data_IF_419460737704
#
_entry.id   IF_419460737704
#
_cell.length_a   1.000
_cell.length_b   1.000
_cell.length_c   1.000
_cell.angle_alpha   90.00
_cell.angle_beta   90.00
_cell.angle_gamma   90.00
#
_symmetry.space_group_name_H-M   'P 1'
#
loop_
_entity.id
_entity.type
_entity.pdbx_description
1 polymer ?
#
# COMPACT_ATOMS: atom_id res chain seq x y z
N UNK A 1 6.64 -13.01 -23.18
CA UNK A 1 7.81 -12.10 -24.24
C UNK A 1 7.14 -10.55 -23.74
N UNK A 2 7.10 -9.56 -23.26
CA UNK A 2 7.00 -8.35 -22.78
C UNK A 2 8.49 -7.30 -22.53
N UNK A 3 9.31 -6.72 -23.37
CA UNK A 3 10.10 -5.73 -23.31
C UNK A 3 9.97 -4.71 -22.47
N UNK A 4 10.70 -4.31 -21.58
CA UNK A 4 10.67 -3.42 -20.39
C UNK A 4 11.59 -2.34 -21.25
N UNK A 5 10.69 -1.30 -21.39
CA UNK A 5 11.48 0.09 -22.07
C UNK A 5 11.65 1.14 -21.01
N UNK A 6 13.09 1.13 -20.78
CA UNK A 6 13.48 2.28 -20.20
C UNK A 6 13.78 3.77 -20.82
N UNK A 7 12.70 4.54 -20.48
CA UNK A 7 12.62 6.00 -20.65
C UNK A 7 13.54 6.75 -19.78
N UNK A 8 14.65 7.26 -20.73
CA UNK A 8 15.39 8.51 -19.95
C UNK A 8 15.48 9.35 -20.57
N UNK A 9 14.84 10.24 -19.96
CA UNK A 9 14.91 11.95 -20.09
C UNK A 9 15.39 12.45 -19.97
N UNK A 10 16.89 12.81 -20.23
CA UNK A 10 17.89 14.15 -20.17
C UNK A 10 17.26 15.35 -20.46
N UNK A 11 16.47 16.29 -19.04
CA UNK A 11 16.46 17.33 -18.87
C UNK A 11 18.28 17.46 -18.22
N UNK A 12 18.68 18.20 -19.45
CA UNK A 12 20.00 19.06 -19.11
C UNK A 12 19.72 20.41 -17.72
N UNK A 13 20.31 20.34 -17.00
CA UNK A 13 20.19 21.62 -15.84
C UNK A 13 19.45 20.91 -14.54
N UNK A 14 19.92 19.89 -13.75
CA UNK A 14 19.59 19.26 -12.73
C UNK A 14 20.25 18.57 -12.06
N UNK A 15 21.19 18.13 -10.68
CA UNK A 15 21.26 16.85 -10.22
C UNK A 15 20.49 15.78 -10.57
N UNK A 16 20.77 14.39 -10.33
CA UNK A 16 19.87 13.04 -11.02
C UNK A 16 19.56 12.95 -9.80
N UNK A 17 18.36 13.89 -8.76
CA UNK A 17 17.67 12.75 -8.45
C UNK A 17 16.88 11.96 -9.04
N UNK A 18 17.42 10.75 -8.76
CA UNK A 18 16.69 9.57 -9.69
C UNK A 18 15.30 9.50 -9.40
N UNK A 19 14.73 10.08 -9.80
CA UNK A 19 12.95 9.98 -9.60
C UNK A 19 12.87 8.67 -10.56
N UNK A 20 12.90 7.10 -9.80
CA UNK A 20 12.30 6.30 -10.42
C UNK A 20 11.19 6.09 -10.78
N UNK A 21 10.74 6.65 -11.43
CA UNK A 21 8.90 6.92 -11.68
C UNK A 21 8.97 5.55 -12.50
N UNK A 22 8.85 4.08 -11.37
CA UNK A 22 8.43 3.10 -11.99
C UNK A 22 7.19 3.21 -12.51
N UNK A 23 7.19 3.42 -13.53
CA UNK A 23 5.66 3.21 -14.65
C UNK A 23 5.61 1.52 -14.98
N UNK A 24 5.01 0.89 -14.42
CA UNK A 24 3.92 -0.61 -14.88
C UNK A 24 4.83 -1.40 -13.89
N UNK A 25 4.25 -2.10 -13.16
CA UNK A 25 4.28 -3.79 -12.76
C UNK A 25 2.74 -3.51 -11.78
N UNK A 26 1.98 -4.56 -11.99
CA UNK A 26 1.01 -4.78 -11.54
C UNK A 26 -0.11 -4.38 -10.28
N UNK A 27 0.49 -3.59 -10.08
CA UNK A 27 0.27 -2.78 -8.95
C UNK A 27 1.16 -3.16 -7.74
N UNK A 28 1.74 -4.01 -7.70
CA UNK A 28 2.79 -4.40 -6.56
C UNK A 28 4.08 -4.10 -6.54
N UNK A 29 4.75 -3.81 -5.45
CA UNK A 29 6.50 -3.11 -5.64
C UNK A 29 7.15 -4.42 -5.27
N UNK A 30 8.29 -4.24 -5.95
CA UNK A 30 9.11 -5.43 -4.95
C UNK A 30 9.37 -5.05 -3.55
N UNK A 31 9.62 -5.69 -2.30
CA UNK A 31 10.00 -4.87 -1.04
C UNK A 31 11.17 -4.62 -1.07
N UNK A 32 11.24 -4.00 0.30
CA UNK A 32 11.93 -2.85 0.43
C UNK A 32 12.53 -3.00 1.69
N UNK A 33 13.59 -3.21 2.34
CA UNK A 33 13.80 -3.10 4.09
C UNK A 33 13.85 -1.66 4.59
N UNK A 34 12.72 -1.17 5.82
CA UNK A 34 13.03 -0.16 6.34
C UNK A 34 13.14 -0.63 7.92
N UNK A 35 14.53 -0.38 8.31
CA UNK A 35 14.25 -1.02 9.60
C UNK A 35 14.66 -3.17 9.77
N UNK A 36 14.04 -3.31 10.57
CA UNK A 36 13.54 -4.77 10.79
C UNK A 36 12.12 -4.66 10.41
N UNK A 37 11.45 -4.30 9.13
CA UNK A 37 10.37 -4.39 8.50
C UNK A 37 10.75 -4.47 6.44
N UNK A 38 10.44 -5.52 6.25
CA UNK A 38 9.78 -5.32 4.90
C UNK A 38 8.98 -4.69 4.52
N UNK A 39 8.65 -3.73 3.50
CA UNK A 39 7.14 -2.92 3.28
C UNK A 39 7.42 -3.03 1.77
N UNK A 40 6.31 -3.08 0.78
CA UNK A 40 6.38 -3.25 0.13
C UNK A 40 5.13 -1.99 -0.66
N UNK A 41 4.58 -1.74 -1.84
CA UNK A 41 3.63 -1.04 -2.71
C UNK A 41 3.00 -2.53 -2.61
N UNK A 42 1.10 -2.25 -2.51
CA UNK A 42 0.35 -3.39 -2.80
C UNK A 42 -0.89 -2.60 -3.35
N UNK A 43 -0.84 -2.55 -5.10
CA UNK A 43 -2.11 -1.68 -5.45
C UNK A 43 -2.07 0.00 -4.99
N UNK A 44 -0.89 0.42 -4.14
CA UNK A 44 -0.38 1.62 -4.16
C UNK A 44 -0.98 1.64 -2.28
N UNK A 45 -1.43 0.66 -1.86
CA UNK A 45 -1.29 0.66 -0.22
C UNK A 45 -0.26 0.02 -0.08
N UNK A 46 0.33 0.29 1.42
CA UNK A 46 1.08 0.01 2.08
C UNK A 46 1.06 -1.13 3.18
N UNK A 47 2.02 -2.03 2.48
CA UNK A 47 1.92 -3.25 3.75
C UNK A 47 3.35 -3.18 4.03
N UNK A 48 3.28 -4.23 5.06
CA UNK A 48 4.61 -4.13 6.09
C UNK A 48 4.51 -5.64 6.66
N UNK A 49 5.60 -6.14 6.86
CA UNK A 49 5.96 -7.62 7.73
C UNK A 49 7.21 -7.31 8.44
N UNK A 50 7.18 -7.78 9.65
CA UNK A 50 8.48 -7.63 10.26
C UNK A 50 9.23 -8.97 10.48
N UNK A 51 10.33 -8.55 10.21
CA UNK A 51 12.12 -9.45 10.48
C UNK A 51 11.84 -10.07 8.82
N UNK A 52 10.90 -9.64 7.78
CA UNK A 52 10.86 -10.51 6.78
C UNK A 52 9.70 -11.91 6.58
N UNK A 53 9.27 -11.76 7.65
CA UNK A 53 8.67 -12.79 7.74
C UNK A 53 6.97 -13.08 8.33
N UNK A 54 6.17 -14.63 8.05
CA UNK A 54 4.65 -14.13 8.02
C UNK A 54 4.11 -13.40 7.11
N UNK A 55 2.75 -12.98 7.37
CA UNK A 55 2.02 -12.31 6.56
C UNK A 55 1.87 -10.91 6.00
N UNK A 56 1.80 -10.05 5.07
CA UNK A 56 2.06 -9.05 4.88
C UNK A 56 0.54 -8.70 5.02
N UNK A 57 0.97 -7.34 6.05
CA UNK A 57 -0.43 -6.77 6.86
C UNK A 57 -0.28 -5.12 6.14
N UNK A 58 -1.74 -4.83 5.57
CA UNK A 58 -2.30 -3.44 5.90
C UNK A 58 -1.86 -2.36 7.29
N UNK A 59 -1.64 -1.12 7.08
CA UNK A 59 -1.54 -0.12 8.14
C UNK A 59 -3.07 0.54 8.17
N UNK A 60 -3.49 0.06 9.37
CA UNK A 60 -5.25 1.09 9.68
C UNK A 60 -4.55 2.38 10.38
N UNK A 61 -4.71 3.75 9.78
CA UNK A 61 -3.76 4.80 10.76
C UNK A 61 -5.59 5.01 11.97
N UNK A 62 -6.28 4.91 11.58
CA UNK A 62 -8.09 5.35 12.20
C UNK A 62 -9.18 4.70 12.00
N UNK A 63 -9.66 4.30 12.68
CA UNK A 63 -11.17 4.22 12.45
C UNK A 63 -12.12 5.14 12.56
N UNK A 64 -13.39 5.40 11.55
CA UNK A 64 -14.22 6.46 11.80
C UNK A 64 -15.48 6.30 11.97
N UNK A 65 -15.66 7.34 12.80
CA UNK A 65 -17.61 7.05 13.09
C UNK A 65 -18.65 6.12 12.09
N UNK A 66 -19.16 5.57 12.58
CA UNK A 66 -20.05 4.73 11.62
C UNK A 66 -20.83 5.19 10.54
N UNK A 67 -20.94 5.06 9.22
CA UNK A 67 -21.73 5.45 8.42
C UNK A 67 -23.32 4.86 8.98
N UNK A 68 -24.35 6.06 8.37
CA UNK A 68 -25.59 6.52 8.40
C UNK A 68 -26.49 4.62 8.12
N UNK A 69 -25.43 4.51 7.19
CA UNK A 69 -26.06 2.98 6.77
C UNK A 69 -25.66 1.65 7.36
N UNK A 70 -24.77 2.02 8.60
CA UNK A 70 -24.52 1.11 9.73
C UNK A 70 -23.43 0.99 8.88
N UNK A 71 -22.32 0.86 8.08
CA UNK A 71 -20.65 0.71 7.72
C UNK A 71 -20.23 1.15 8.51
N UNK A 72 -19.50 0.55 8.91
CA UNK A 72 -17.80 0.73 9.68
C UNK A 72 -16.52 1.41 8.27
N UNK A 73 -15.97 2.32 8.44
CA UNK A 73 -15.10 2.30 8.12
C UNK A 73 -13.42 2.46 8.50
N UNK A 74 -12.58 2.49 8.15
CA UNK A 74 -11.26 3.20 8.62
C UNK A 74 -10.38 3.46 7.42
N UNK A 75 -9.59 4.19 7.81
CA UNK A 75 -8.22 5.20 6.73
C UNK A 75 -6.92 4.13 6.98
N UNK A 76 -6.44 3.54 5.04
CA UNK A 76 -5.57 2.60 5.59
C UNK A 76 -4.66 3.65 4.86
N UNK A 77 -3.27 3.12 4.92
CA UNK A 77 -2.04 4.07 4.47
C UNK A 77 -1.55 3.57 3.27
N UNK A 78 -1.80 4.86 2.37
CA UNK A 78 -1.14 4.16 0.77
C UNK A 78 0.49 4.32 0.94
N UNK A 79 0.89 3.63 -0.27
CA UNK A 79 2.54 3.53 -0.25
C UNK A 79 3.47 4.63 -0.42
N UNK A 80 2.40 5.58 -0.92
CA UNK A 80 2.89 7.27 -1.38
C UNK A 80 2.98 8.27 0.13
N UNK A 81 2.66 7.73 1.21
CA UNK A 81 1.82 8.76 1.75
C UNK A 81 0.65 9.01 1.94
N UNK A 82 0.18 9.27 2.61
CA UNK A 82 -1.81 9.56 3.06
C UNK A 82 -2.58 8.28 3.44
N UNK A 83 -3.66 9.02 3.19
CA UNK A 83 -4.44 8.07 3.90
C UNK A 83 -5.82 7.83 3.04
N UNK A 84 -6.33 6.76 2.94
CA UNK A 84 -7.54 6.03 2.09
C UNK A 84 -8.42 5.03 2.94
N UNK A 85 -9.65 5.92 3.01
CA UNK A 85 -10.62 5.86 3.49
C UNK A 85 -11.47 4.17 2.90
N UNK A 86 -11.39 2.88 3.76
CA UNK A 86 -11.90 1.67 2.97
C UNK A 86 -12.44 1.22 3.86
N UNK A 87 -13.85 0.72 3.41
CA UNK A 87 -15.09 -0.20 4.39
C UNK A 87 -14.31 -1.46 5.22
N UNK A 88 -14.39 -1.54 6.71
CA UNK A 88 -14.63 -2.24 7.49
C UNK A 88 -15.98 -2.88 8.09
N UNK A 89 -16.26 -4.21 7.81
CA UNK A 89 -17.07 -4.65 8.07
C UNK A 89 -16.76 -5.52 10.00
N UNK A 90 -18.17 -5.40 10.43
CA UNK A 90 -18.29 -6.23 11.52
C UNK A 90 -17.57 -7.33 12.36
N UNK A 91 -17.02 -8.32 11.07
CA UNK A 91 -15.89 -9.45 11.41
C UNK A 91 -14.77 -8.69 11.24
N UNK A 92 -14.06 -7.65 11.26
CA UNK A 92 -12.86 -6.72 11.44
C UNK A 92 -12.05 -7.14 10.05
N UNK A 93 -13.39 -6.95 8.75
CA UNK A 93 -12.49 -7.66 7.79
C UNK A 93 -12.36 -5.96 6.52
N UNK A 94 -11.60 -5.64 6.23
CA UNK A 94 -11.08 -4.33 5.38
C UNK A 94 -11.66 -4.68 4.12
N UNK A 95 -12.14 -4.01 3.12
CA UNK A 95 -12.60 -4.35 1.81
C UNK A 95 -11.46 -3.34 1.10
N UNK A 96 -10.19 -3.64 0.35
CA UNK A 96 -9.46 -3.18 -0.80
C UNK A 96 -9.41 -3.82 -1.63
N UNK A 97 -9.69 -2.52 -3.27
CA UNK A 97 -9.78 -2.93 -4.14
C UNK A 97 -10.87 -4.27 -4.61
N UNK A 98 -12.00 -4.32 -3.52
CA UNK A 98 -13.50 -5.50 -4.06
C UNK A 98 -12.93 -6.32 -3.27
N UNK A 99 -11.43 -6.51 -2.72
CA UNK A 99 -11.28 -7.55 -2.00
C UNK A 99 -11.25 -7.42 -0.23
N UNK A 100 -12.33 -8.49 0.52
CA UNK A 100 -12.02 -8.55 1.82
C UNK A 100 -11.02 -8.99 2.57
N UNK A 101 -10.06 -8.07 3.60
CA UNK A 101 -8.95 -8.58 4.18
C UNK A 101 -9.69 -9.02 5.72
N UNK A 102 -9.41 -10.12 6.06
CA UNK A 102 -9.31 -10.44 7.78
C UNK A 102 -8.49 -9.62 8.84
N UNK A 103 -8.82 -9.99 10.50
CA UNK A 103 -8.14 -9.42 11.47
C UNK A 103 -6.37 -9.55 11.00
N UNK A 104 -6.25 -10.60 10.72
CA UNK A 104 -4.57 -11.02 10.25
C UNK A 104 -3.74 -10.58 9.35
N UNK A 105 -4.91 -10.13 8.40
CA UNK A 105 -4.24 -8.83 7.08
C UNK A 105 -4.18 -7.98 7.70
N UNK A 106 -4.13 -7.16 8.70
CA UNK A 106 -4.13 -5.54 9.00
C UNK A 106 -3.42 -5.53 10.54
N UNK A 107 -2.65 -4.33 10.65
CA UNK A 107 -2.90 -3.84 11.78
C UNK A 107 -2.82 -2.32 11.79
N UNK A 108 -2.99 -1.97 13.38
CA UNK A 108 -3.40 -0.27 13.89
C UNK A 108 -2.01 0.18 14.41
#
# INVERSE_FOLDING_TARGET
>A
MGSSTLQLSLGLDAPPILLVRQVGTDGISAPVWKGNWQVRSFHGFHQGREGGVGQWTFYVSSFSAPARDGGGHCNVLKFGGGLERVPIDAKDRITILGRKYGRSRWTH
#
